data_IF_046489416374
#
_entry.id   IF_046489416374
#
_cell.length_a   1.000
_cell.length_b   1.000
_cell.length_c   1.000
_cell.angle_alpha   90.00
_cell.angle_beta   90.00
_cell.angle_gamma   90.00
#
_symmetry.space_group_name_H-M   'P 1'
#
loop_
_entity.id
_entity.type
_entity.pdbx_description
1 polymer ?
#
# COMPACT_ATOMS: atom_id res chain seq x y z
N UNK A 1 -31.51 12.08 -30.46
CA UNK A 1 -30.86 12.66 -29.59
C UNK A 1 -29.88 11.86 -28.59
N UNK A 2 -28.75 12.44 -28.51
CA UNK A 2 -27.67 11.38 -27.94
C UNK A 2 -27.70 11.49 -26.74
N UNK A 3 -27.47 9.89 -26.28
CA UNK A 3 -27.36 9.07 -25.40
C UNK A 3 -26.16 9.77 -24.71
N UNK A 4 -26.06 10.27 -23.61
CA UNK A 4 -25.40 10.85 -22.81
C UNK A 4 -24.65 9.65 -22.03
N UNK A 5 -23.31 9.21 -22.64
CA UNK A 5 -22.32 8.31 -22.00
C UNK A 5 -22.25 8.18 -20.12
N UNK A 6 -23.20 7.49 -20.10
CA UNK A 6 -23.55 7.33 -18.30
C UNK A 6 -21.62 6.24 -17.88
N UNK A 7 -20.32 7.68 -17.99
CA UNK A 7 -19.23 7.22 -17.22
C UNK A 7 -19.35 6.97 -15.72
N UNK A 8 -19.54 5.99 -15.07
CA UNK A 8 -20.12 5.75 -13.79
C UNK A 8 -18.40 5.28 -13.27
N UNK A 9 -17.79 6.33 -12.02
CA UNK A 9 -16.61 5.89 -11.68
C UNK A 9 -16.51 4.06 -11.13
N UNK A 10 -15.79 3.25 -11.40
CA UNK A 10 -15.50 1.83 -11.18
C UNK A 10 -14.98 1.94 -9.81
N UNK A 11 -15.90 0.90 -9.38
CA UNK A 11 -15.60 1.18 -7.58
C UNK A 11 -14.12 -0.29 -7.18
N UNK A 12 -13.68 0.38 -6.16
CA UNK A 12 -12.61 -0.31 -5.67
C UNK A 12 -12.66 -1.93 -6.08
N UNK A 13 -11.57 -2.02 -6.51
CA UNK A 13 -11.80 -3.84 -6.36
C UNK A 13 -11.50 -4.46 -5.48
N UNK A 14 -11.99 -5.30 -4.09
CA UNK A 14 -11.97 -5.92 -3.70
C UNK A 14 -11.13 -7.24 -4.22
N UNK A 15 -10.03 -7.55 -3.38
CA UNK A 15 -9.52 -9.01 -3.59
C UNK A 15 -9.90 -9.58 -1.93
N UNK A 16 -9.92 -11.44 -2.65
CA UNK A 16 -9.98 -12.07 -0.91
C UNK A 16 -8.40 -12.72 -0.58
N UNK A 17 -8.32 -12.85 0.45
CA UNK A 17 -7.11 -13.13 1.03
C UNK A 17 -6.90 -14.69 1.12
N UNK A 18 -5.90 -15.11 -0.20
CA UNK A 18 -5.77 -16.34 0.12
C UNK A 18 -4.69 -16.51 1.22
N UNK A 19 -4.01 -18.11 1.62
CA UNK A 19 -3.27 -18.54 2.00
C UNK A 19 -1.45 -17.92 1.72
N UNK A 20 -0.80 -17.62 2.31
CA UNK A 20 0.66 -17.30 1.92
C UNK A 20 1.56 -18.67 1.83
N UNK A 21 2.57 -18.55 0.44
CA UNK A 21 3.30 -19.39 -0.45
C UNK A 21 4.38 -20.40 0.77
N UNK A 22 4.41 -20.32 1.93
CA UNK A 22 4.96 -21.32 2.69
C UNK A 22 3.30 -22.33 3.38
N UNK A 23 2.47 -21.62 3.57
CA UNK A 23 1.47 -22.52 3.70
C UNK A 23 0.69 -23.49 2.81
N UNK A 24 1.10 -23.16 1.38
CA UNK A 24 0.71 -23.96 0.37
C UNK A 24 1.59 -25.13 0.06
N UNK A 25 0.87 -26.19 -0.22
CA UNK A 25 1.63 -27.17 -0.82
C UNK A 25 2.40 -26.92 -2.32
N UNK A 26 3.22 -27.46 -2.74
CA UNK A 26 4.37 -26.72 -3.89
C UNK A 26 3.85 -27.45 -4.98
N UNK A 27 3.42 -28.77 -5.04
CA UNK A 27 2.67 -29.84 -5.90
C UNK A 27 1.46 -29.35 -6.27
N UNK A 28 0.77 -28.02 -5.65
CA UNK A 28 -0.49 -27.55 -6.40
C UNK A 28 -0.05 -26.65 -6.85
N UNK A 29 -0.58 -26.40 -8.28
CA UNK A 29 0.22 -25.19 -8.95
C UNK A 29 -0.73 -24.21 -8.95
N UNK A 30 -2.28 -24.36 -8.90
CA UNK A 30 -3.50 -23.49 -8.94
C UNK A 30 -3.21 -22.53 -7.16
N UNK A 31 -3.14 -23.08 -6.52
CA UNK A 31 -2.68 -22.74 -5.48
C UNK A 31 -1.51 -21.36 -5.17
N UNK A 32 -0.21 -22.44 -5.71
CA UNK A 32 0.75 -21.56 -6.09
C UNK A 32 0.65 -20.06 -6.69
N UNK A 33 -0.35 -20.47 -7.54
CA UNK A 33 -0.28 -18.99 -8.92
C UNK A 33 -1.38 -18.08 -8.11
N UNK A 34 -2.22 -19.04 -7.41
CA UNK A 34 -2.77 -17.80 -6.54
C UNK A 34 -2.39 -16.85 -5.22
N UNK A 35 -1.51 -17.72 -4.78
CA UNK A 35 -0.82 -16.85 -3.64
C UNK A 35 0.47 -16.24 -4.18
N UNK A 36 1.30 -16.70 -5.41
CA UNK A 36 1.73 -15.26 -6.07
C UNK A 36 1.37 -13.98 -6.85
N UNK A 37 -0.26 -14.32 -7.30
CA UNK A 37 -0.51 -13.53 -7.66
C UNK A 37 -1.00 -12.11 -6.37
N UNK A 38 -1.60 -12.79 -4.89
CA UNK A 38 -1.43 -11.99 -3.90
C UNK A 38 -0.26 -11.21 -3.34
N UNK A 39 0.87 -11.81 -3.71
CA UNK A 39 2.36 -11.70 -3.39
C UNK A 39 2.30 -10.19 -3.99
N UNK A 40 2.45 -10.63 -5.35
CA UNK A 40 2.23 -9.30 -6.66
C UNK A 40 1.62 -8.09 -6.22
N UNK A 41 0.12 -7.96 -5.87
CA UNK A 41 -0.95 -7.13 -5.15
C UNK A 41 -0.12 -6.39 -4.00
N UNK A 42 -0.06 -7.18 -3.25
CA UNK A 42 0.88 -6.64 -1.40
C UNK A 42 2.10 -5.70 -2.04
N UNK A 43 3.16 -6.22 -2.63
CA UNK A 43 4.02 -5.78 -3.08
C UNK A 43 3.70 -4.12 -3.74
N UNK A 44 2.87 -4.33 -4.82
CA UNK A 44 2.60 -3.22 -5.61
C UNK A 44 1.68 -2.19 -4.78
N UNK A 45 0.92 -2.46 -3.29
CA UNK A 45 0.24 -1.49 -3.03
C UNK A 45 1.57 -1.37 -1.70
N UNK A 46 2.45 -1.45 -1.36
CA UNK A 46 3.59 -1.30 -0.21
C UNK A 46 4.40 -0.39 -1.19
N UNK A 47 4.52 -0.50 -2.44
CA UNK A 47 5.36 0.72 -2.86
C UNK A 47 4.71 2.05 -3.23
N UNK A 48 3.37 1.56 -3.52
CA UNK A 48 2.34 3.18 -3.64
C UNK A 48 2.99 3.35 -2.46
N UNK A 49 2.50 2.56 -1.10
CA UNK A 49 2.34 3.64 0.19
C UNK A 49 3.62 4.09 0.89
N UNK A 50 4.86 3.40 0.14
CA UNK A 50 6.62 3.88 0.33
C UNK A 50 6.18 5.38 -0.69
N UNK A 51 5.72 5.56 -1.74
CA UNK A 51 5.47 6.62 -2.92
C UNK A 51 4.78 7.83 -1.80
N UNK A 52 3.74 7.65 -1.62
CA UNK A 52 2.92 8.78 -0.81
C UNK A 52 3.62 9.40 0.77
N UNK A 53 4.35 8.42 1.65
CA UNK A 53 4.80 8.39 2.78
C UNK A 53 6.60 9.44 1.69
N UNK A 54 6.67 8.87 1.20
CA UNK A 54 7.93 10.24 0.45
C UNK A 54 7.10 11.83 -0.10
N UNK A 55 6.19 11.30 -0.98
CA UNK A 55 5.64 12.88 -1.25
C UNK A 55 4.81 13.59 0.39
N UNK A 56 4.82 12.88 1.28
CA UNK A 56 4.51 13.51 2.35
C UNK A 56 5.60 14.58 3.17
N UNK A 57 7.05 13.28 3.17
CA UNK A 57 7.99 14.16 3.15
C UNK A 57 8.73 15.21 2.69
N UNK A 58 8.30 15.10 1.17
CA UNK A 58 8.75 16.23 0.36
C UNK A 58 7.74 17.64 0.96
N UNK A 59 6.60 17.54 1.34
CA UNK A 59 6.11 18.12 1.76
C UNK A 59 6.34 19.14 2.78
N UNK A 60 6.37 18.31 3.73
CA UNK A 60 7.24 18.65 5.12
C UNK A 60 8.28 19.57 4.78
N UNK A 61 9.49 18.82 3.81
CA UNK A 61 10.87 19.67 3.62
C UNK A 61 11.19 20.76 2.71
N UNK A 62 9.80 20.84 2.19
CA UNK A 62 9.21 22.35 1.74
C UNK A 62 8.65 23.52 2.57
N UNK A 63 7.98 23.09 3.43
CA UNK A 63 7.29 23.56 4.62
C UNK A 63 7.40 23.79 5.77
N UNK A 64 8.89 23.42 6.05
CA UNK A 64 9.23 23.57 7.64
C UNK A 64 10.31 24.23 7.99
N UNK A 65 11.35 23.97 6.76
CA UNK A 65 12.67 24.38 6.62
C UNK A 65 13.67 23.87 7.21
N UNK A 66 14.35 24.46 8.22
CA UNK A 66 16.11 23.94 9.14
C UNK A 66 15.34 23.30 9.85
N UNK A 67 14.03 22.70 10.58
CA UNK A 67 13.39 22.23 12.17
C UNK A 67 13.30 20.61 11.22
N UNK A 68 13.55 20.37 9.68
CA UNK A 68 13.02 18.96 9.08
C UNK A 68 13.26 18.26 9.91
N UNK A 69 14.72 17.90 10.26
CA UNK A 69 15.75 16.65 10.63
C UNK A 69 15.20 16.35 12.05
N UNK A 70 14.61 17.34 12.91
CA UNK A 70 13.42 16.92 14.47
C UNK A 70 12.42 16.28 14.06
N UNK A 71 11.70 17.30 12.82
CA UNK A 71 10.28 16.84 12.85
C UNK A 71 9.82 15.53 12.05
N UNK A 72 10.67 14.98 10.97
CA UNK A 72 11.00 13.73 10.79
C UNK A 72 11.48 12.71 11.24
N UNK A 73 11.94 12.78 12.42
CA UNK A 73 12.15 11.79 13.71
C UNK A 73 10.83 11.43 14.35
N UNK A 74 10.44 13.09 14.85
CA UNK A 74 8.90 13.31 15.24
C UNK A 74 7.90 12.35 14.90
N UNK A 75 8.12 12.25 13.38
CA UNK A 75 6.92 11.91 12.54
C UNK A 75 6.75 10.48 12.26
N UNK A 76 8.38 10.07 12.00
CA UNK A 76 8.58 8.46 11.93
C UNK A 76 8.03 7.80 13.21
N UNK A 77 8.69 7.95 14.59
CA UNK A 77 8.10 8.11 15.62
C UNK A 77 6.61 8.06 15.91
N UNK A 78 5.90 9.14 15.28
CA UNK A 78 4.05 9.43 15.49
C UNK A 78 3.55 7.81 14.68
N UNK A 79 4.34 7.93 13.41
CA UNK A 79 3.89 6.61 12.44
C UNK A 79 3.78 5.59 12.78
N UNK A 80 5.33 5.30 14.04
CA UNK A 80 5.54 3.89 14.43
C UNK A 80 4.63 3.78 15.70
N UNK A 81 4.35 4.55 16.24
CA UNK A 81 3.50 4.84 17.11
C UNK A 81 1.84 4.59 17.27
N UNK A 82 1.51 5.51 16.02
CA UNK A 82 0.34 4.96 15.35
C UNK A 82 -0.48 3.98 14.40
N UNK A 83 0.56 2.75 14.07
CA UNK A 83 0.62 1.11 13.88
C UNK A 83 1.93 0.74 14.52
N UNK A 84 1.17 0.36 15.92
CA UNK A 84 1.79 -0.81 16.77
C UNK A 84 1.91 -1.69 16.36
N UNK A 85 1.17 -1.99 16.11
CA UNK A 85 0.44 -3.65 15.74
C UNK A 85 -0.06 -3.93 14.00
N UNK A 86 1.23 -4.42 13.72
CA UNK A 86 0.88 -5.45 12.84
C UNK A 86 2.35 -6.63 13.28
N UNK A 87 1.63 -7.67 14.00
CA UNK A 87 2.47 -8.58 14.47
C UNK A 87 1.28 -9.74 15.04
#
# INVERSE_FOLDING_TARGET
MSSAANWEYPEHQQFERVPTLDEIDRQDHKAVYAARHQKIRDDWVKAMEARLIKEKLDECYKTEGVNHCMLIKKKEYTISACFPVIH
#
